data_IF_286503845437
#
_entry.id   IF_286503845437
#
_cell.length_a   1.000
_cell.length_b   1.000
_cell.length_c   1.000
_cell.angle_alpha   90.00
_cell.angle_beta   90.00
_cell.angle_gamma   90.00
#
_symmetry.space_group_name_H-M   'P 1'
#
loop_
_entity.id
_entity.type
_entity.pdbx_description
1 polymer ?
#
# COMPACT_ATOMS: atom_id res chain seq x y z
N UNK A 1 -4.43 37.64 -0.23
CA UNK A 1 -4.76 36.27 -1.10
C UNK A 1 -3.07 35.62 -1.51
N UNK A 2 -3.03 34.57 -0.69
CA UNK A 2 -1.77 33.98 -0.77
C UNK A 2 -1.57 32.58 -1.54
N UNK A 3 -1.02 32.29 -2.72
CA UNK A 3 -1.37 31.51 -3.41
C UNK A 3 0.02 30.55 -3.08
N UNK A 4 -0.62 29.38 -2.19
CA UNK A 4 0.56 28.72 -1.47
C UNK A 4 1.03 27.59 -3.38
N UNK A 5 1.56 27.76 -4.00
CA UNK A 5 2.54 26.86 -5.11
C UNK A 5 4.02 25.59 -4.08
N UNK A 6 2.98 24.86 -3.29
CA UNK A 6 3.37 24.06 -2.44
C UNK A 6 4.17 23.06 -3.14
N UNK A 7 5.77 23.13 -4.09
CA UNK A 7 6.45 22.42 -5.10
C UNK A 7 6.07 21.38 -4.58
N UNK A 8 5.30 20.62 -5.80
CA UNK A 8 5.82 18.96 -6.08
C UNK A 8 6.73 18.71 -7.15
N UNK A 9 8.24 18.98 -6.55
CA UNK A 9 9.25 18.61 -7.03
C UNK A 9 10.05 17.67 -6.32
N UNK A 10 9.68 15.94 -5.85
CA UNK A 10 10.13 15.29 -6.02
C UNK A 10 10.39 13.69 -6.36
N UNK A 11 11.17 13.00 -6.58
CA UNK A 11 11.09 11.63 -7.88
C UNK A 11 11.00 12.23 -9.59
N UNK A 12 12.22 12.49 -9.62
CA UNK A 12 12.85 12.45 -11.39
C UNK A 12 14.28 12.61 -11.18
N UNK A 13 14.98 11.82 -10.42
CA UNK A 13 16.38 11.36 -10.61
C UNK A 13 16.31 9.94 -10.10
N UNK A 14 16.19 8.73 -11.11
CA UNK A 14 17.45 7.42 -11.07
C UNK A 14 17.46 6.81 -12.34
N UNK A 15 18.44 7.69 -13.32
CA UNK A 15 19.46 7.17 -14.33
C UNK A 15 20.71 8.00 -14.30
N UNK A 16 21.48 7.80 -13.59
CA UNK A 16 22.97 8.24 -13.84
C UNK A 16 23.07 6.67 -13.68
N UNK A 17 23.54 6.35 -15.26
CA UNK A 17 24.38 5.18 -15.41
C UNK A 17 25.87 5.11 -14.52
N UNK A 18 25.98 4.67 -13.45
CA UNK A 18 27.32 4.31 -13.14
C UNK A 18 28.30 3.54 -13.85
N UNK A 19 29.10 3.46 -14.52
CA UNK A 19 30.16 2.50 -15.13
C UNK A 19 30.58 2.14 -14.14
N UNK A 20 30.37 1.14 -13.79
CA UNK A 20 30.94 0.24 -12.67
C UNK A 20 32.18 -0.90 -13.52
N UNK A 21 32.80 -0.99 -13.53
CA UNK A 21 34.02 -1.86 -13.26
C UNK A 21 33.52 -3.32 -13.48
N UNK A 22 33.62 -4.13 -14.89
CA UNK A 22 33.40 -5.38 -14.81
C UNK A 22 34.13 -6.28 -13.65
N UNK A 23 33.28 -6.73 -12.54
CA UNK A 23 33.61 -7.58 -11.69
C UNK A 23 33.02 -9.00 -12.34
N UNK A 24 34.32 -9.90 -12.21
CA UNK A 24 34.09 -11.29 -13.08
C UNK A 24 33.10 -11.62 -12.57
N UNK A 25 32.26 -12.63 -13.80
CA UNK A 25 31.25 -13.48 -13.36
C UNK A 25 31.50 -14.44 -12.84
N UNK A 26 30.75 -14.28 -11.24
CA UNK A 26 30.55 -15.06 -10.47
C UNK A 26 29.59 -16.43 -11.09
N UNK A 27 29.98 -17.27 -12.19
CA UNK A 27 29.94 -18.38 -12.34
C UNK A 27 29.53 -19.46 -10.77
N UNK A 28 28.48 -20.03 -11.14
CA UNK A 28 28.07 -20.79 -9.72
C UNK A 28 27.64 -20.14 -8.60
N UNK A 29 26.05 -19.40 -8.82
CA UNK A 29 24.87 -19.39 -7.81
C UNK A 29 23.24 -20.03 -8.57
N UNK A 30 23.47 -21.36 -9.19
CA UNK A 30 22.44 -22.01 -9.28
C UNK A 30 21.39 -22.23 -8.76
N UNK A 31 21.97 -22.77 -7.59
CA UNK A 31 21.12 -23.64 -6.33
C UNK A 31 21.36 -22.63 -5.32
N UNK A 32 21.56 -21.37 -5.08
CA UNK A 32 20.65 -20.66 -4.13
C UNK A 32 19.78 -19.62 -4.71
N UNK A 33 19.08 -20.03 -5.51
CA UNK A 33 18.30 -18.80 -6.38
C UNK A 33 17.02 -19.84 -5.87
N UNK A 34 16.72 -21.32 -5.24
CA UNK A 34 15.06 -21.44 -5.54
C UNK A 34 15.06 -21.74 -4.12
N UNK A 35 15.40 -20.91 -3.10
CA UNK A 35 15.72 -20.72 -1.61
C UNK A 35 15.03 -19.57 -1.07
N UNK A 36 15.47 -18.19 -1.81
CA UNK A 36 15.38 -16.76 -0.99
C UNK A 36 14.54 -16.03 -1.47
N UNK A 37 13.78 -16.21 -2.73
CA UNK A 37 13.13 -15.47 -3.26
C UNK A 37 11.48 -14.89 -2.87
N UNK A 38 11.03 -16.15 -2.17
CA UNK A 38 9.62 -16.02 -1.35
C UNK A 38 9.69 -14.95 -0.24
N UNK A 39 10.99 -15.30 0.68
CA UNK A 39 11.62 -14.66 1.87
C UNK A 39 11.63 -13.43 1.65
N UNK A 40 12.30 -13.02 0.64
CA UNK A 40 12.80 -11.61 0.06
C UNK A 40 11.29 -11.16 -0.23
N UNK A 41 10.04 -11.78 -1.38
CA UNK A 41 8.94 -11.01 -1.66
C UNK A 41 8.40 -10.77 0.04
N UNK A 42 8.38 -11.73 0.85
CA UNK A 42 7.57 -11.68 2.13
C UNK A 42 8.13 -10.20 3.05
N UNK A 43 9.61 -10.23 2.90
CA UNK A 43 10.20 -9.45 3.58
C UNK A 43 10.02 -7.71 3.03
N UNK A 44 9.71 -7.59 1.49
CA UNK A 44 9.44 -6.39 1.20
C UNK A 44 8.05 -6.16 1.12
N UNK A 45 6.92 -7.22 1.36
CA UNK A 45 5.69 -6.54 1.75
C UNK A 45 5.09 -6.39 3.16
N UNK A 46 6.36 -6.98 4.26
CA UNK A 46 5.94 -6.71 5.64
C UNK A 46 5.92 -5.45 6.12
N UNK A 47 6.72 -4.22 5.40
CA UNK A 47 6.57 -2.72 5.25
C UNK A 47 5.21 -2.04 5.21
N UNK A 48 4.83 -3.17 3.73
CA UNK A 48 3.49 -2.45 3.10
C UNK A 48 2.15 -2.77 4.06
N UNK A 49 2.31 -3.96 4.43
CA UNK A 49 1.55 -4.04 5.73
C UNK A 49 1.45 -3.39 6.94
N UNK A 50 2.31 -2.82 7.27
CA UNK A 50 2.83 -2.44 8.67
C UNK A 50 2.12 -0.80 8.10
N UNK A 51 2.40 -0.07 7.49
CA UNK A 51 2.12 1.40 6.33
C UNK A 51 0.39 1.51 6.30
N UNK A 52 -0.18 0.42 5.46
CA UNK A 52 -1.59 0.05 5.23
C UNK A 52 -2.28 0.49 6.77
N UNK A 53 -1.99 -0.43 7.65
CA UNK A 53 -2.31 -0.43 8.87
C UNK A 53 -2.50 1.00 9.79
N UNK A 54 -0.84 1.83 9.57
CA UNK A 54 -1.03 2.81 10.10
C UNK A 54 -1.99 3.94 9.30
N UNK A 55 -2.13 3.62 7.96
CA UNK A 55 -3.16 4.48 7.53
C UNK A 55 -4.62 4.18 8.26
N UNK A 56 -5.14 3.04 8.11
CA UNK A 56 -6.23 2.44 8.66
C UNK A 56 -6.55 2.93 9.90
N UNK A 57 -5.46 2.97 10.88
CA UNK A 57 -6.14 3.47 12.23
C UNK A 57 -5.40 5.23 12.02
N UNK A 58 -5.03 5.72 11.55
CA UNK A 58 -5.12 7.15 11.40
C UNK A 58 -6.72 7.48 10.65
N UNK A 59 -7.05 7.21 9.75
CA UNK A 59 -8.74 6.86 9.08
C UNK A 59 -9.43 6.89 10.04
N UNK A 60 -9.21 5.84 10.92
CA UNK A 60 -10.16 5.58 12.05
C UNK A 60 -10.26 6.51 13.02
N UNK A 61 -9.46 7.10 12.99
CA UNK A 61 -8.48 8.59 13.99
C UNK A 61 -9.13 9.63 13.83
N UNK A 62 -9.42 9.98 12.85
CA UNK A 62 -9.89 11.13 11.85
C UNK A 62 -11.10 11.83 12.72
N UNK A 63 -11.34 12.75 13.44
CA UNK A 63 -12.26 13.37 14.52
C UNK A 63 -12.34 15.16 13.35
N UNK A 64 -11.92 15.36 12.18
CA UNK A 64 -12.26 16.76 12.07
C UNK A 64 -11.16 17.75 12.19
N UNK A 65 -9.61 17.39 13.20
CA UNK A 65 -9.18 18.00 13.96
C UNK A 65 -7.73 18.31 12.48
N UNK A 66 -6.85 19.45 12.64
CA UNK A 66 -6.05 19.55 11.12
C UNK A 66 -4.71 18.22 12.06
N UNK A 67 -4.54 18.10 12.99
CA UNK A 67 -3.63 17.25 13.32
C UNK A 67 -4.12 15.51 12.84
N UNK A 68 -5.16 15.05 12.91
CA UNK A 68 -5.34 13.47 12.52
C UNK A 68 -5.56 13.79 10.70
N UNK A 69 -5.79 15.23 10.44
CA UNK A 69 -6.04 15.42 8.81
C UNK A 69 -4.05 15.09 8.15
N UNK A 70 -3.24 15.37 9.36
CA UNK A 70 -1.70 15.63 9.06
C UNK A 70 -1.46 14.18 9.22
N UNK A 71 -1.76 13.39 10.09
CA UNK A 71 -1.22 11.93 10.43
C UNK A 71 -1.37 11.38 9.12
N UNK A 72 -2.83 11.19 8.73
CA UNK A 72 -3.09 10.69 7.56
C UNK A 72 -2.76 10.78 6.70
N UNK A 73 -2.14 11.97 6.41
CA UNK A 73 -1.29 12.44 5.10
C UNK A 73 0.38 11.81 5.20
N UNK A 74 0.55 12.02 6.96
CA UNK A 74 1.80 10.99 6.36
C UNK A 74 2.17 9.58 6.47
N UNK A 75 1.27 9.44 6.81
CA UNK A 75 1.27 7.67 6.87
C UNK A 75 0.56 7.48 5.53
N UNK A 76 -0.13 8.04 4.54
CA UNK A 76 -0.16 7.52 3.57
C UNK A 76 1.09 7.86 2.43
N UNK A 77 1.78 9.01 2.60
CA UNK A 77 3.07 9.38 1.84
C UNK A 77 4.09 7.75 2.48
N UNK A 78 4.18 7.38 3.66
CA UNK A 78 4.93 6.16 4.10
C UNK A 78 4.45 5.07 3.34
N UNK A 79 3.20 4.74 3.28
CA UNK A 79 2.76 3.28 2.37
C UNK A 79 3.07 3.70 0.96
N UNK A 80 2.62 4.36 0.14
CA UNK A 80 3.06 5.27 -1.21
C UNK A 80 4.69 4.56 -1.17
N UNK A 81 5.48 5.29 -0.30
CA UNK A 81 7.07 4.80 -0.14
C UNK A 81 7.10 3.46 0.08
N UNK A 82 6.53 2.72 1.17
CA UNK A 82 6.13 1.13 0.97
C UNK A 82 6.21 0.80 0.02
N UNK A 83 4.86 1.05 -0.63
CA UNK A 83 5.37 -0.28 -2.09
C UNK A 83 5.85 0.38 -3.09
N UNK A 84 6.51 1.50 -3.18
CA UNK A 84 7.66 1.47 -4.50
C UNK A 84 8.67 0.88 -4.08
N UNK A 85 9.10 0.68 -2.80
CA UNK A 85 10.10 0.28 -2.54
C UNK A 85 9.98 -1.54 -2.41
N UNK A 86 8.91 -1.67 -1.98
CA UNK A 86 8.19 -3.32 -2.34
C UNK A 86 8.05 -3.47 -4.12
N UNK A 87 7.97 -3.09 -4.24
CA UNK A 87 7.69 -3.03 -6.29
C UNK A 87 9.23 -3.28 -6.93
N UNK A 88 10.22 -2.44 -6.14
CA UNK A 88 11.50 -2.50 -6.76
C UNK A 88 12.31 -3.83 -6.35
N UNK A 89 12.08 -4.76 -5.00
CA UNK A 89 12.70 -5.64 -3.86
C UNK A 89 11.79 -6.40 -4.75
N UNK A 90 10.36 -6.44 -5.21
CA UNK A 90 9.84 -7.95 -5.45
C UNK A 90 10.28 -7.55 -7.33
N UNK A 91 10.21 -7.26 -7.98
CA UNK A 91 11.26 -6.83 -9.23
C UNK A 91 12.48 -7.53 -9.66
N UNK A 92 13.53 -7.38 -8.27
CA UNK A 92 15.16 -7.99 -8.61
C UNK A 92 14.87 -9.50 -8.15
N UNK A 93 13.39 -9.62 -7.31
CA UNK A 93 13.18 -11.12 -6.52
C UNK A 93 13.62 -12.19 -7.58
N UNK A 94 14.14 -13.43 -8.26
CA UNK A 94 13.72 -14.31 -8.61
C UNK A 94 12.29 -15.06 -8.73
N UNK A 95 11.80 -15.93 -9.90
CA UNK A 95 10.35 -16.34 -9.72
C UNK A 95 10.42 -17.38 -8.72
N UNK A 96 8.68 -17.78 -8.56
CA UNK A 96 8.18 -18.36 -7.42
C UNK A 96 8.05 -19.91 -8.24
N UNK A 97 8.15 -20.39 -7.25
CA UNK A 97 7.78 -21.96 -7.54
C UNK A 97 6.42 -22.34 -6.94
N UNK A 98 5.68 -22.84 -7.80
CA UNK A 98 4.09 -23.01 -7.45
C UNK A 98 3.37 -23.01 -6.19
N UNK A 99 4.30 -24.28 -5.31
CA UNK A 99 4.11 -24.26 -4.03
C UNK A 99 4.26 -23.24 -3.06
N UNK A 100 5.31 -22.05 -3.52
CA UNK A 100 5.90 -20.56 -3.18
C UNK A 100 4.16 -19.88 -3.13
N UNK A 101 4.21 -19.34 -4.35
CA UNK A 101 3.48 -18.39 -5.17
C UNK A 101 1.71 -18.81 -4.40
N UNK A 102 1.48 -20.05 -4.19
CA UNK A 102 0.36 -20.43 -3.29
C UNK A 102 0.25 -19.62 -1.85
N UNK A 103 1.45 -20.01 -1.25
CA UNK A 103 1.67 -19.45 0.42
C UNK A 103 1.48 -17.22 -0.24
N UNK A 104 2.53 -17.37 -1.00
CA UNK A 104 2.38 -15.72 -1.02
C UNK A 104 0.85 -15.37 -1.08
N UNK A 105 0.27 -15.82 -1.74
CA UNK A 105 -1.24 -15.35 -2.07
C UNK A 105 -2.34 -15.63 -1.32
N UNK A 106 -2.03 -15.98 0.10
CA UNK A 106 -2.56 -15.80 1.20
C UNK A 106 -2.24 -14.37 1.61
N UNK A 107 -1.02 -14.12 2.10
CA UNK A 107 -0.36 -12.47 2.28
C UNK A 107 -1.15 -11.80 1.09
N UNK A 108 -0.95 -11.50 0.22
CA UNK A 108 -1.93 -10.92 -0.59
C UNK A 108 -3.17 -10.49 -0.87
N UNK A 109 -4.07 -11.90 -0.34
CA UNK A 109 -5.38 -11.86 -0.45
C UNK A 109 -6.00 -11.06 1.03
N UNK A 110 -4.71 -11.28 2.27
CA UNK A 110 -5.05 -10.65 3.46
C UNK A 110 -4.60 -8.67 3.17
N UNK A 111 -3.99 -8.46 1.60
CA UNK A 111 -3.58 -7.41 1.48
C UNK A 111 -4.60 -6.37 0.68
N UNK A 112 -5.07 -7.32 0.19
CA UNK A 112 -6.28 -7.20 -0.29
C UNK A 112 -7.43 -6.46 0.11
N UNK A 113 -7.62 -7.71 1.18
CA UNK A 113 -9.25 -7.34 2.55
C UNK A 113 -8.65 -5.97 3.24
N UNK A 114 -7.13 -5.91 3.64
CA UNK A 114 -7.15 -4.79 4.14
C UNK A 114 -7.05 -3.80 3.47
N UNK A 115 -6.42 -3.22 2.69
CA UNK A 115 -6.61 -2.26 1.54
C UNK A 115 -8.05 -2.02 0.78
N UNK A 116 -8.88 -3.28 0.91
CA UNK A 116 -10.40 -2.49 0.77
C UNK A 116 -11.46 -2.22 2.36
N UNK A 117 -10.76 -2.62 3.09
CA UNK A 117 -11.05 -2.06 4.63
C UNK A 117 -11.04 -0.40 4.20
N UNK A 118 -9.65 -0.38 4.05
CA UNK A 118 -9.02 1.27 4.55
C UNK A 118 -9.67 2.12 3.91
N UNK A 119 -9.80 1.47 2.43
CA UNK A 119 -10.47 2.16 1.21
C UNK A 119 -11.82 2.49 1.59
N UNK A 120 -12.81 1.82 2.13
CA UNK A 120 -14.26 1.48 2.47
C UNK A 120 -14.71 2.58 3.71
N UNK A 121 -13.28 2.48 4.95
CA UNK A 121 -13.38 3.65 5.91
C UNK A 121 -13.17 4.88 5.29
N UNK A 122 -11.76 4.94 4.62
CA UNK A 122 -11.52 6.40 4.23
C UNK A 122 -12.84 7.26 3.82
N UNK A 123 -13.58 6.56 2.69
CA UNK A 123 -15.05 6.77 2.04
C UNK A 123 -15.90 7.07 2.94
N UNK A 124 -16.12 6.29 4.23
CA UNK A 124 -16.95 6.62 5.09
C UNK A 124 -16.46 7.76 5.87
N UNK A 125 -15.38 8.50 5.90
CA UNK A 125 -14.88 9.74 6.76
C UNK A 125 -15.07 10.78 5.59
N UNK A 126 -15.38 10.62 4.05
CA UNK A 126 -15.07 11.83 3.26
C UNK A 126 -16.04 12.42 4.29
N UNK A 127 -17.20 13.34 4.79
CA UNK A 127 -18.01 13.76 5.29
C UNK A 127 -17.23 14.62 5.98
N UNK A 128 -16.10 14.67 6.62
CA UNK A 128 -15.05 14.83 7.73
C UNK A 128 -13.76 15.44 6.83
N UNK A 129 -13.29 14.92 5.92
CA UNK A 129 -12.69 15.62 5.09
C UNK A 129 -13.04 16.70 4.39
N UNK A 130 -14.22 17.06 3.93
CA UNK A 130 -14.78 17.59 2.99
C UNK A 130 -15.39 18.94 4.20
N UNK A 131 -15.63 18.51 5.36
CA UNK A 131 -15.74 19.96 6.12
C UNK A 131 -14.09 20.80 6.59
N UNK A 132 -13.11 19.23 6.76
CA UNK A 132 -11.58 20.00 6.70
C UNK A 132 -11.27 20.69 5.47
N UNK A 133 -12.04 20.60 4.31
CA UNK A 133 -11.76 21.13 2.89
C UNK A 133 -10.23 20.45 2.44
N UNK A 134 -10.08 18.89 3.25
CA UNK A 134 -9.16 18.24 2.27
C UNK A 134 -9.26 17.12 1.53
N UNK A 135 -9.95 16.68 0.94
CA UNK A 135 -11.10 15.77 0.33
C UNK A 135 -10.52 16.19 -1.19
N UNK A 136 -9.45 17.23 -1.76
CA UNK A 136 -8.72 16.93 -2.60
C UNK A 136 -7.56 16.50 -2.59
N UNK A 137 -6.68 16.35 -1.74
CA UNK A 137 -5.85 16.07 -1.20
C UNK A 137 -5.63 14.54 -1.05
N UNK A 138 -6.75 14.18 -0.15
CA UNK A 138 -7.48 12.82 -0.67
C UNK A 138 -7.29 12.46 -1.68
N UNK A 139 -7.91 12.64 -2.79
CA UNK A 139 -8.43 12.24 -4.34
C UNK A 139 -6.91 12.08 -4.81
N UNK A 140 -5.97 13.37 -4.63
CA UNK A 140 -4.57 13.37 -5.45
C UNK A 140 -4.05 12.23 -4.84
N UNK A 141 -3.97 11.71 -3.23
CA UNK A 141 -3.42 10.97 -2.18
C UNK A 141 -3.67 9.08 -2.92
N UNK A 142 -5.30 8.74 -3.48
CA UNK A 142 -5.96 7.67 -3.79
C UNK A 142 -5.53 7.36 -5.50
N UNK A 143 -5.28 8.50 -5.94
CA UNK A 143 -4.63 8.56 -7.53
C UNK A 143 -3.52 7.83 -7.46
N UNK A 144 -2.47 8.53 -6.24
CA UNK A 144 -0.95 8.13 -6.27
C UNK A 144 -0.91 6.92 -5.96
N UNK A 145 -1.47 6.29 -4.85
CA UNK A 145 -1.56 5.05 -4.79
C UNK A 145 -2.38 4.05 -5.48
N UNK A 146 -3.09 4.53 -6.25
CA UNK A 146 -3.78 3.28 -6.85
C UNK A 146 -2.78 2.96 -8.33
N UNK A 147 -1.55 3.56 -8.81
CA UNK A 147 -0.96 3.95 -9.55
C UNK A 147 0.19 2.91 -8.72
N UNK A 148 1.04 3.07 -7.93
CA UNK A 148 1.86 2.32 -7.03
C UNK A 148 1.24 0.81 -7.01
N UNK A 149 -0.32 0.84 -6.13
CA UNK A 149 -0.86 -0.41 -6.31
C UNK A 149 -0.89 -1.48 -7.82
N UNK A 150 -1.06 -0.95 -8.66
CA UNK A 150 -0.91 -1.11 -10.12
C UNK A 150 0.33 -1.74 -10.40
N UNK A 151 1.46 -0.69 -10.20
CA UNK A 151 2.91 -1.49 -10.10
C UNK A 151 3.30 -2.42 -9.52
N UNK A 152 3.14 -2.54 -7.94
CA UNK A 152 3.23 -3.52 -7.21
C UNK A 152 2.16 -4.98 -7.61
N UNK A 153 1.04 -4.76 -8.16
CA UNK A 153 0.54 -6.35 -8.80
C UNK A 153 1.19 -6.95 -10.41
N UNK A 154 1.37 -5.64 -10.84
CA UNK A 154 2.10 -6.45 -12.14
C UNK A 154 3.51 -6.64 -11.87
N UNK A 155 4.29 -6.76 -10.74
CA UNK A 155 5.56 -6.51 -10.64
C UNK A 155 5.10 -8.31 -9.71
N UNK A 156 3.95 -8.43 -9.11
CA UNK A 156 3.85 -9.74 -8.49
C UNK A 156 3.41 -10.82 -9.73
N UNK A 157 2.74 -10.46 -10.80
CA UNK A 157 2.27 -11.43 -11.46
C UNK A 157 3.44 -11.68 -12.40
N UNK A 158 4.61 -11.39 -12.53
CA UNK A 158 5.99 -11.34 -13.49
C UNK A 158 6.15 -12.88 -12.71
N UNK A 159 6.32 -12.78 -11.28
CA UNK A 159 7.12 -13.04 -10.54
C UNK A 159 6.43 -14.70 -10.18
N UNK A 160 4.67 -14.54 -10.27
CA UNK A 160 4.16 -15.69 -9.97
C UNK A 160 4.01 -17.01 -11.45
N UNK A 161 4.17 -18.25 -11.19
CA UNK A 161 3.79 -19.22 -12.37
C UNK A 161 2.63 -18.80 -13.20
N UNK A 162 2.49 -19.30 -14.61
CA UNK A 162 1.30 -19.09 -15.52
C UNK A 162 -0.21 -19.62 -14.98
N UNK A 163 0.29 -20.91 -13.52
CA UNK A 163 -1.37 -21.54 -13.05
C UNK A 163 -1.98 -20.01 -12.03
N UNK A 164 -0.86 -19.63 -11.32
CA UNK A 164 -1.65 -18.78 -10.66
C UNK A 164 -1.91 -16.96 -10.96
N UNK A 165 -1.11 -17.23 -12.59
CA UNK A 165 -1.16 -15.58 -13.21
C UNK A 165 -2.63 -14.53 -13.30
N UNK A 166 -4.01 -15.71 -13.23
CA UNK A 166 -5.23 -15.23 -13.56
C UNK A 166 -5.29 -15.10 -12.21
N UNK A 167 -5.35 -15.50 -10.81
CA UNK A 167 -5.75 -15.22 -10.02
C UNK A 167 -4.77 -14.03 -9.30
N UNK A 168 -3.51 -13.87 -9.32
CA UNK A 168 -3.13 -12.88 -9.52
C UNK A 168 -4.03 -11.32 -9.84
N UNK A 169 -3.98 -11.60 -11.33
CA UNK A 169 -4.75 -10.60 -12.16
C UNK A 169 -6.59 -10.30 -11.84
N UNK A 170 -7.48 -11.47 -10.99
CA UNK A 170 -8.13 -10.97 -10.46
C UNK A 170 -8.07 -9.95 -9.15
N UNK A 171 -6.94 -10.43 -8.24
CA UNK A 171 -7.21 -9.50 -7.07
C UNK A 171 -6.43 -8.12 -7.76
N UNK A 172 -6.15 -8.11 -8.57
CA UNK A 172 -5.73 -6.71 -9.12
C UNK A 172 -6.69 -5.67 -10.06
N UNK A 173 -7.17 -6.93 -9.94
CA UNK A 173 -8.25 -6.26 -11.06
C UNK A 173 -9.56 -5.50 -9.51
N UNK A 174 -9.75 -6.31 -8.52
CA UNK A 174 -10.46 -6.14 -7.02
C UNK A 174 -9.74 -4.70 -6.84
N UNK A 175 -8.76 -4.72 -6.63
CA UNK A 175 -8.00 -3.18 -5.98
C UNK A 175 -8.46 -1.85 -6.97
N UNK A 176 -8.09 -2.41 -8.25
CA UNK A 176 -8.55 -1.57 -8.71
C UNK A 176 -9.79 -0.47 -8.93
N UNK A 177 -10.70 -1.83 -8.90
CA UNK A 177 -12.31 -1.33 -9.08
C UNK A 177 -12.84 -0.68 -7.66
N UNK A 178 -11.79 -0.90 -6.16
CA UNK A 178 -12.23 -0.53 -5.57
C UNK A 178 -11.20 0.92 -5.03
N UNK A 179 -9.95 0.91 -5.60
CA UNK A 179 -9.53 2.32 -5.74
C UNK A 179 -10.53 3.41 -6.87
N UNK A 180 -11.07 2.42 -8.06
CA UNK A 180 -11.69 3.78 -9.19
C UNK A 180 -13.08 4.26 -8.08
N UNK A 181 -14.00 3.35 -7.52
CA UNK A 181 -15.17 3.60 -6.70
C UNK A 181 -14.58 4.89 -5.54
N UNK A 182 -13.75 4.32 -5.02
CA UNK A 182 -13.07 5.44 -4.07
C UNK A 182 -12.74 7.37 -4.28
N UNK A 183 -12.06 6.89 -5.86
CA UNK A 183 -11.91 7.78 -6.70
C UNK A 183 -12.80 8.58 -7.00
N UNK A 184 -14.10 7.76 -7.40
CA UNK A 184 -15.20 8.24 -8.04
C UNK A 184 -15.93 9.18 -7.07
N UNK A 185 -15.97 8.57 -5.81
CA UNK A 185 -16.71 9.62 -5.06
C UNK A 185 -16.27 10.62 -4.39
N UNK A 186 -14.76 10.59 -4.27
CA UNK A 186 -13.81 11.49 -3.67
C UNK A 186 -13.81 12.74 -5.15
N UNK A 187 -14.02 12.33 -5.99
CA UNK A 187 -14.20 13.67 -7.64
C UNK A 187 -15.89 14.26 -7.47
N UNK A 188 -16.54 13.93 -6.37
CA UNK A 188 -18.09 14.93 -6.47
C UNK A 188 -17.72 15.99 -5.75
N UNK A 189 -17.89 16.96 -6.19
CA UNK A 189 -17.56 18.24 -5.36
C UNK A 189 -18.30 18.07 -3.85
N UNK A 190 -17.42 18.66 -2.30
CA UNK A 190 -17.91 18.33 -1.74
C UNK A 190 -19.32 19.60 -1.74
N UNK A 191 -20.22 18.59 -0.77
CA UNK A 191 -21.53 19.10 -1.44
C UNK A 191 -21.55 19.91 -0.55
N UNK A 192 -21.69 21.47 -0.33
CA UNK A 192 -21.46 22.87 0.27
C UNK A 192 -22.78 22.25 1.65
N UNK A 193 -21.85 22.73 2.74
CA UNK A 193 -22.68 22.04 3.88
C UNK A 193 -23.85 23.10 4.06
N UNK A 194 -25.12 23.15 4.09
CA UNK A 194 -26.31 24.08 4.03
C UNK A 194 -26.26 25.19 4.63
N UNK A 195 -25.53 26.13 5.01
CA UNK A 195 -25.07 27.41 6.13
C UNK A 195 -26.58 26.73 6.78
N UNK A 196 -25.54 26.73 8.50
CA UNK A 196 -26.82 26.33 9.51
C UNK A 196 -27.41 27.44 9.47
N UNK A 197 -28.82 26.97 9.38
CA UNK A 197 -29.30 28.62 9.59
C UNK A 197 -29.61 28.60 10.93
N UNK A 198 -28.75 30.21 10.86
CA UNK A 198 -28.55 30.94 12.50
C UNK A 198 -29.63 30.89 13.11
N UNK A 199 -30.02 30.34 14.07
CA UNK A 199 -31.46 30.22 15.19
C UNK A 199 -32.35 31.74 14.73
N UNK A 200 -33.36 31.71 14.59
CA UNK A 200 -34.12 32.45 14.17
C UNK A 200 -34.11 33.40 15.82
N UNK A 201 -33.85 34.77 15.28
CA UNK A 201 -32.97 35.96 16.05
C UNK A 201 -34.47 35.84 17.18
N UNK A 202 -33.86 35.91 18.61
CA UNK A 202 -34.82 35.86 19.52
C UNK A 202 -35.58 37.13 19.84
N UNK A 203 -37.08 36.83 19.55
CA UNK A 203 -37.86 38.31 19.46
C UNK A 203 -37.91 38.93 20.47
N UNK A 204 -37.41 40.48 20.50
CA UNK A 204 -37.24 41.17 21.89
C UNK A 204 -38.72 41.10 22.75
N UNK A 205 -38.22 40.55 23.85
CA UNK A 205 -39.60 40.17 24.91
C UNK A 205 -40.40 42.11 24.72
N UNK A 206 -41.29 41.58 24.50
CA UNK A 206 -42.26 42.74 24.60
C UNK A 206 -42.98 43.36 26.14
N UNK A 207 -42.31 44.25 26.61
CA UNK A 207 -42.52 44.89 27.97
C UNK A 207 -43.86 44.57 28.24
N UNK A 208 -44.96 44.92 27.57
CA UNK A 208 -46.10 44.87 27.89
C UNK A 208 -46.93 43.36 28.22
N UNK A 209 -46.31 42.37 27.82
CA UNK A 209 -46.56 40.68 28.10
C UNK A 209 -47.04 40.64 29.56
N UNK A 210 -48.10 40.47 29.91
CA UNK A 210 -48.42 40.19 31.59
C UNK A 210 -47.89 39.41 31.47
N UNK A 211 -47.58 39.00 33.08
CA UNK A 211 -46.77 37.67 33.29
C UNK A 211 -47.88 36.09 32.71
N UNK A 212 -48.13 35.65 32.33
CA UNK A 212 -48.38 34.47 32.40
C UNK A 212 -47.50 33.33 32.86
N UNK A 213 -47.83 33.16 34.42
CA UNK A 213 -47.27 32.33 35.25
C UNK A 213 -46.36 31.04 34.35
N UNK A 214 -45.61 31.08 34.01
CA UNK A 214 -44.76 29.67 33.28
C UNK A 214 -44.74 28.58 34.37
N UNK A 215 -45.88 27.32 33.67
CA UNK A 215 -45.83 26.06 34.92
C UNK A 215 -44.49 25.73 35.51
N UNK A 216 -44.41 25.41 36.68
CA UNK A 216 -42.89 24.91 36.98
C UNK A 216 -41.93 23.77 36.33
N UNK A 217 -41.15 24.40 35.45
CA UNK A 217 -40.60 23.24 35.05
C UNK A 217 -40.38 21.92 35.92
N UNK A 218 -41.17 20.98 34.72
CA UNK A 218 -40.95 19.52 35.52
C UNK A 218 -39.66 19.36 35.95
N UNK A 219 -38.93 18.75 37.54
CA UNK A 219 -38.03 18.61 37.74
C UNK A 219 -37.40 17.22 36.52
N UNK A 220 -35.78 17.58 35.92
CA UNK A 220 -35.54 16.68 35.12
C UNK A 220 -35.37 15.53 35.79
N UNK A 221 -36.55 14.37 35.07
CA UNK A 221 -36.21 13.08 35.48
C UNK A 221 -35.21 12.71 35.92
N UNK A 222 -35.06 12.16 37.08
CA UNK A 222 -33.18 11.43 37.65
C UNK A 222 -32.91 10.64 36.69
N UNK A 223 -31.75 10.78 36.04
CA UNK A 223 -31.72 9.83 34.97
C UNK A 223 -31.22 8.19 35.49
N UNK A 224 -32.21 7.37 34.95
CA UNK A 224 -32.27 6.13 35.73
C UNK A 224 -30.80 5.61 35.49
N UNK A 225 -29.98 4.82 36.61
CA UNK A 225 -28.90 4.36 36.23
C UNK A 225 -28.99 3.43 34.94
N UNK A 226 -28.35 3.58 34.21
CA UNK A 226 -28.23 2.96 32.62
C UNK A 226 -28.15 1.45 33.66
N UNK A 227 -28.63 0.10 33.32
CA UNK A 227 -28.34 -1.24 33.68
C UNK A 227 -26.87 -1.51 33.56
N UNK A 228 -25.68 -1.32 34.60
CA UNK A 228 -24.14 -1.99 34.20
C UNK A 228 -24.35 -3.17 33.45
N UNK A 229 -23.44 -2.85 32.00
CA UNK A 229 -23.13 -3.05 31.14
C UNK A 229 -22.91 -4.52 30.89
N UNK A 230 -23.94 -5.82 30.48
CA UNK A 230 -23.51 -6.82 30.84
C UNK A 230 -21.66 -7.22 30.63
N UNK A 231 -21.19 -7.83 31.83
CA UNK A 231 -20.17 -8.03 31.16
C UNK A 231 -20.12 -9.03 29.84
N UNK A 232 -19.19 -8.79 29.31
CA UNK A 232 -18.87 -9.46 27.95
C UNK A 232 -19.03 -11.03 28.21
N UNK A 233 -19.81 -11.85 27.49
CA UNK A 233 -19.85 -13.38 27.62
C UNK A 233 -18.13 -13.73 27.38
N UNK A 234 -17.95 -14.81 28.33
CA UNK A 234 -16.64 -15.26 27.82
C UNK A 234 -16.69 -15.68 26.54
N UNK A 235 -15.74 -15.57 25.62
CA UNK A 235 -15.60 -16.01 24.09
C UNK A 235 -16.33 -17.41 24.12
N UNK A 236 -16.85 -17.43 23.58
CA UNK A 236 -17.47 -19.31 23.09
C UNK A 236 -16.10 -20.10 23.02
N UNK A 237 -15.98 -21.03 23.48
CA UNK A 237 -14.96 -21.67 23.71
C UNK A 237 -14.58 -22.45 21.38
N UNK A 238 -13.74 -21.67 20.99
CA UNK A 238 -13.24 -22.13 19.78
C UNK A 238 -14.07 -23.61 19.25
N UNK A 239 -14.42 -23.81 18.43
CA UNK A 239 -15.09 -25.39 18.19
C UNK A 239 -13.60 -25.89 18.30
N UNK A 240 -13.94 -27.10 18.91
CA UNK A 240 -11.90 -28.15 18.76
C UNK A 240 -12.09 -28.82 17.63
N UNK A 241 -11.37 -28.02 17.05
CA UNK A 241 -10.77 -28.88 15.70
C UNK A 241 -10.79 -30.49 15.78
N UNK A 242 -11.27 -31.50 14.61
CA UNK A 242 -11.23 -32.50 14.67
C UNK A 242 -9.98 -32.83 14.35
N UNK A 243 -9.50 -33.53 15.24
CA UNK A 243 -7.78 -34.12 15.77
C UNK A 243 -6.72 -33.90 14.51
N UNK A 244 -5.79 -33.41 14.76
CA UNK A 244 -4.28 -33.50 13.99
C UNK A 244 -4.43 -35.49 13.80
N UNK A 245 -4.09 -35.53 12.57
CA UNK A 245 -4.06 -36.95 11.97
C UNK A 245 -2.59 -37.70 12.93
N UNK A 246 -2.46 -38.62 13.03
CA UNK A 246 -1.51 -39.32 13.52
C UNK A 246 0.02 -39.08 13.46
N UNK A 247 0.62 -38.23 14.14
CA UNK A 247 1.59 -38.41 14.23
C UNK A 247 3.06 -39.18 13.36
N UNK A 248 3.52 -38.62 12.13
CA UNK A 248 4.57 -39.80 11.79
C UNK A 248 5.41 -40.58 12.67
N UNK A 249 5.48 -41.92 12.53
CA UNK A 249 5.89 -42.43 13.13
C UNK A 249 7.92 -42.07 13.52
N UNK A 250 8.06 -42.04 14.42
CA UNK A 250 9.57 -41.15 14.71
C UNK A 250 10.85 -42.27 13.84
N UNK A 251 11.16 -41.39 12.71
CA UNK A 251 12.31 -41.83 11.96
C UNK A 251 13.35 -42.07 12.85
N UNK A 252 13.78 -43.36 13.46
CA UNK A 252 15.11 -43.80 14.25
C UNK A 252 16.42 -42.94 14.04
N UNK A 253 16.64 -42.36 14.57
CA UNK A 253 18.40 -41.71 14.42
C UNK A 253 19.17 -42.74 14.04
N UNK A 254 19.43 -42.54 13.21
CA UNK A 254 21.06 -43.29 12.77
C UNK A 254 21.98 -43.16 14.07
N UNK A 255 22.05 -44.32 14.72
CA UNK A 255 23.51 -44.19 15.86
C UNK A 255 24.83 -44.34 14.72
N UNK A 256 25.68 -43.34 15.80
CA UNK A 256 26.55 -43.17 15.26
C UNK A 256 27.91 -44.28 15.25
N UNK A 257 28.65 -44.93 14.39
CA UNK A 257 29.87 -45.19 14.12
C UNK A 257 30.89 -45.11 14.92
N UNK A 258 31.07 -46.25 15.64
CA UNK A 258 31.87 -46.25 17.55
C UNK A 258 33.17 -45.68 16.77
N UNK A 259 33.79 -45.33 17.56
CA UNK A 259 35.27 -44.72 17.74
C UNK A 259 36.28 -45.24 17.09
N UNK A 260 37.45 -44.67 15.80
CA UNK A 260 38.74 -45.21 16.17
C UNK A 260 39.46 -44.27 16.59
N UNK A 261 40.16 -44.54 17.59
CA UNK A 261 41.26 -43.87 18.71
C UNK A 261 42.39 -44.36 17.50
N UNK A 262 42.87 -42.34 17.21
CA UNK A 262 43.84 -42.15 16.81
C UNK A 262 44.97 -42.60 18.22
N UNK A 263 46.02 -42.92 18.31
CA UNK A 263 47.45 -43.14 19.30
C UNK A 263 47.76 -41.28 19.40
N UNK A 264 48.24 -41.16 20.26
CA UNK A 264 48.77 -39.77 21.00
C UNK A 264 50.74 -39.69 20.60
N UNK A 265 50.61 -39.00 19.89
CA UNK A 265 51.89 -38.34 19.49
C UNK A 265 52.72 -37.41 21.08
N UNK A 266 53.89 -38.26 21.69
CA UNK A 266 53.75 -37.32 23.22
C UNK A 266 54.98 -36.27 22.65
N UNK A 267 55.39 -35.63 21.57
CA UNK A 267 56.18 -34.33 21.37
C UNK A 267 56.02 -33.37 20.57
N UNK A 268 55.59 -32.20 21.06
CA UNK A 268 55.50 -31.10 20.21
C UNK A 268 54.87 -30.22 21.63
N UNK A 269 55.84 -29.62 22.37
CA UNK A 269 56.13 -27.99 23.21
C UNK A 269 56.76 -26.86 22.58
N UNK A 270 55.46 -25.60 22.49
CA UNK A 270 55.98 -24.56 23.14
C UNK A 270 54.63 -23.66 23.23
N UNK A 271 54.53 -22.67 24.49
CA UNK A 271 53.76 -21.54 23.87
C UNK A 271 53.89 -20.51 22.70
N UNK A 272 53.36 -19.79 21.97
CA UNK A 272 53.09 -18.16 21.54
C UNK A 272 52.14 -17.76 21.50
N UNK A 273 52.39 -17.19 22.75
CA UNK A 273 51.45 -15.71 23.08
C UNK A 273 51.82 -14.94 21.77
N UNK A 274 50.34 -14.00 21.41
CA UNK A 274 50.33 -12.83 20.25
C UNK A 274 49.26 -12.77 19.71
N UNK A 275 48.09 -12.10 20.53
CA UNK A 275 47.07 -11.10 19.68
C UNK A 275 47.86 -10.37 19.13
N UNK A 276 46.86 -10.08 17.92
CA UNK A 276 46.95 -9.30 16.51
C UNK A 276 46.39 -7.94 17.78
N UNK A 277 47.14 -6.56 17.37
CA UNK A 277 46.33 -5.05 17.70
C UNK A 277 45.28 -4.68 16.75
N UNK A 278 44.19 -4.27 17.18
CA UNK A 278 43.16 -4.05 16.65
C UNK A 278 43.84 -2.99 15.54
N UNK A 279 42.54 -3.28 14.27
CA UNK A 279 42.95 -2.31 13.46
C UNK A 279 42.75 -1.03 13.51
N UNK A 280 43.61 -0.29 12.58
CA UNK A 280 43.29 1.14 13.61
C UNK A 280 42.57 2.10 12.44
N UNK A 281 42.03 2.80 12.32
CA UNK A 281 40.69 3.09 11.49
C UNK A 281 41.52 3.79 10.47
N UNK A 282 41.05 3.80 8.82
CA UNK A 282 41.86 4.79 8.07
C UNK A 282 41.09 5.76 8.33
N UNK A 283 42.37 7.14 8.28
CA UNK A 283 42.07 8.87 8.42
C UNK A 283 41.15 8.72 6.66
N UNK A 284 39.86 10.06 7.43
CA UNK A 284 39.93 10.77 6.90
C UNK A 284 40.50 11.37 5.35
N UNK A 285 39.94 11.13 4.40
CA UNK A 285 40.79 11.66 2.64
C UNK A 285 40.56 13.21 3.09
N UNK A 286 41.53 13.96 2.09
CA UNK A 286 41.44 15.28 1.68
C UNK A 286 40.16 15.33 1.20
N UNK A 287 39.53 16.16 1.33
CA UNK A 287 38.21 17.15 0.51
C UNK A 287 38.51 17.74 -0.85
N UNK A 288 38.72 16.96 -1.84
CA UNK A 288 38.47 17.33 -3.22
C UNK A 288 37.71 18.44 -3.68
N UNK A 289 38.60 19.16 -4.07
CA UNK A 289 37.62 20.44 -4.29
C UNK A 289 36.50 19.94 -5.65
N UNK A 290 35.43 20.41 -4.97
CA UNK A 290 34.29 20.33 -6.20
C UNK A 290 34.47 20.99 -7.26
N UNK A 291 34.29 20.61 -8.71
CA UNK A 291 34.52 21.60 -9.95
C UNK A 291 33.17 21.99 -9.94
N UNK A 292 33.13 23.00 -10.14
CA UNK A 292 31.97 23.82 -10.99
C UNK A 292 31.73 23.68 -12.42
N UNK A 293 30.81 22.44 -12.17
CA UNK A 293 30.27 22.40 -13.71
C UNK A 293 29.82 23.73 -14.14
N UNK A 294 29.70 24.02 -15.20
CA UNK A 294 29.28 25.17 -15.89
C UNK A 294 27.98 24.59 -16.27
N UNK A 295 27.20 26.03 -16.28
CA UNK A 295 25.77 26.01 -15.80
C UNK A 295 25.56 26.17 -17.93
N UNK A 296 24.93 25.00 -17.79
CA UNK A 296 24.46 24.94 -19.20
C UNK A 296 22.79 25.53 -19.41
N UNK A 297 22.98 26.50 -20.68
CA UNK A 297 22.08 27.19 -20.39
C UNK A 297 20.13 26.10 -20.96
N UNK A 298 19.11 26.29 -20.70
CA UNK A 298 17.96 25.84 -20.88
C UNK A 298 17.54 25.72 -22.01
N UNK A 299 17.43 24.34 -22.28
CA UNK A 299 17.03 23.66 -23.67
C UNK A 299 15.75 24.68 -23.97
N UNK A 300 15.25 25.18 -24.93
CA UNK A 300 14.21 25.32 -24.98
C UNK A 300 13.03 24.39 -25.52
N UNK A 301 11.86 24.33 -24.72
CA UNK A 301 10.97 23.15 -24.72
C UNK A 301 10.57 22.78 -26.62
N UNK A 302 10.57 21.23 -26.75
CA UNK A 302 10.22 21.16 -28.14
C UNK A 302 9.01 21.86 -28.65
N UNK A 303 8.48 22.43 -29.35
CA UNK A 303 7.57 23.03 -30.02
C UNK A 303 6.41 21.54 -30.65
N UNK A 304 5.61 21.12 -30.21
CA UNK A 304 4.73 20.70 -30.28
C UNK A 304 3.67 21.36 -31.52
N UNK A 305 4.13 20.93 -32.59
CA UNK A 305 3.47 21.23 -33.71
C UNK A 305 2.16 20.55 -33.26
N UNK A 306 0.86 21.56 -33.93
CA UNK A 306 -0.20 20.82 -33.84
C UNK A 306 -0.42 19.44 -34.46
N UNK A 307 -1.03 17.87 -34.30
CA UNK A 307 -1.61 16.40 -34.89
C UNK A 307 -2.83 17.30 -35.80
N UNK A 308 -2.21 17.64 -36.93
CA UNK A 308 -3.58 17.41 -37.43
C UNK A 308 -4.41 16.07 -38.17
N UNK A 309 -5.15 15.82 -37.29
CA UNK A 309 -5.25 14.06 -37.45
C UNK A 309 -6.36 13.24 -37.01
N UNK A 310 -7.12 14.52 -35.96
CA UNK A 310 -8.05 13.50 -35.46
C UNK A 310 -9.61 13.77 -36.01
N UNK A 311 -9.85 14.03 -37.04
CA UNK A 311 -11.05 13.64 -37.72
C UNK A 311 -10.83 12.48 -38.40
N UNK A 312 -10.02 11.71 -39.15
CA UNK A 312 -9.79 10.49 -39.95
C UNK A 312 -10.12 9.46 -39.03
N UNK A 313 -9.88 9.23 -37.60
CA UNK A 313 -10.38 7.84 -36.93
C UNK A 313 -11.76 8.02 -36.64
N UNK A 314 -12.76 8.96 -36.86
CA UNK A 314 -14.19 9.13 -36.86
C UNK A 314 -14.99 8.45 -37.39
N UNK A 315 -14.53 8.11 -39.12
CA UNK A 315 -15.22 7.78 -40.22
C UNK A 315 -14.80 6.43 -40.23
N UNK A 316 -13.42 5.67 -39.74
CA UNK A 316 -13.29 4.33 -39.87
C UNK A 316 -14.16 3.56 -39.16
N UNK A 317 -14.67 4.12 -37.96
CA UNK A 317 -15.29 3.07 -36.79
C UNK A 317 -17.16 3.19 -37.27
N UNK A 318 -17.44 4.27 -37.93
CA UNK A 318 -18.52 4.27 -38.73
C UNK A 318 -18.80 3.34 -40.05
N UNK A 319 -17.70 2.80 -40.46
CA UNK A 319 -17.70 1.86 -41.47
C UNK A 319 -17.67 0.23 -40.90
N UNK A 320 -17.24 0.35 -39.96
CA UNK A 320 -16.76 -1.17 -39.45
C UNK A 320 -18.34 -1.11 -38.31
N UNK A 321 -19.31 -0.43 -38.21
CA UNK A 321 -20.56 -0.83 -37.37
C UNK A 321 -21.77 -1.37 -38.30
N UNK A 322 -21.58 -0.80 -39.89
CA UNK A 322 -22.72 -1.30 -40.69
C UNK A 322 -22.10 -2.48 -41.36
N UNK A 323 -21.16 -3.20 -40.97
CA UNK A 323 -20.57 -4.41 -41.54
C UNK A 323 -21.48 -5.71 -40.68
N UNK A 324 -21.49 -5.35 -39.20
CA UNK A 324 -21.73 -6.01 -38.74
C UNK A 324 -23.35 -6.28 -38.50
N UNK A 325 -24.31 -4.99 -38.85
CA UNK A 325 -25.79 -5.50 -38.47
C UNK A 325 -26.17 -6.11 -39.62
N UNK A 326 -25.60 -6.59 -41.11
CA UNK A 326 -26.07 -6.66 -42.17
C UNK A 326 -25.82 -8.38 -41.90
N UNK A 327 -25.04 -8.81 -41.26
CA UNK A 327 -24.95 -10.51 -41.02
C UNK A 327 -25.47 -10.80 -40.05
N UNK A 328 -26.62 -10.19 -38.97
CA UNK A 328 -27.68 -10.52 -38.63
C UNK A 328 -29.00 -10.94 -38.65
N UNK A 329 -29.22 -9.97 -39.94
CA UNK A 329 -30.68 -10.44 -40.38
C UNK A 329 -30.81 -11.62 -41.36
N UNK A 330 -29.50 -12.08 -42.11
CA UNK A 330 -29.48 -13.41 -42.61
C UNK A 330 -29.90 -14.88 -41.86
N UNK A 331 -29.73 -14.97 -40.68
CA UNK A 331 -29.47 -15.81 -39.71
C UNK A 331 -31.16 -16.40 -39.06
N UNK A 332 -32.12 -15.52 -39.20
CA UNK A 332 -33.39 -15.85 -38.72
C UNK A 332 -34.55 -15.86 -39.53
N UNK A 333 -34.01 -16.35 -40.92
CA UNK A 333 -35.38 -17.16 -41.44
C UNK A 333 -34.69 -18.50 -42.56
N UNK A 334 -34.49 -19.45 -41.39
CA UNK A 334 -34.08 -20.41 -41.55
C UNK A 334 -33.99 -21.03 -39.97
N UNK A 335 -35.04 -21.49 -39.28
CA UNK A 335 -35.73 -22.67 -38.64
C UNK A 335 -37.56 -22.47 -38.60
#
# INVERSE_FOLDING_TARGET
>A
MVTMHLTLALFAQAAIIAAAPLQPIRIIQIEERAAGDLDTIERALAPVSESLANVDAAVLSLDGGPVTANNLLIFSQQAQVATDQATVDIQAAGDLSAFRAARLRRTTDALIDQTTVTVNDLVSRKPVLDNLGVSGVALESLQRQKISSMALTAALEEKVPRVGQRIAAEGGAQIESVMDQAIAIYSEPAVAAVPAVSPPPATPANPNAIPIAVPPAAPPAAAVPAPPAAAPAPPAAAPAWPDQAPAPPAAAAPQPPAAAVPAADPNAAVPQAGAPPPAVAPAPAPAVPVATVPLVAPVPPPQITPVSGRKALKDKKKKASRNNMAKTEGEIVEQ
#
